data_IF_237808944569
#
_entry.id   IF_237808944569
#
_cell.length_a   1.000
_cell.length_b   1.000
_cell.length_c   1.000
_cell.angle_alpha   90.00
_cell.angle_beta   90.00
_cell.angle_gamma   90.00
#
_symmetry.space_group_name_H-M   'P 1'
#
loop_
_entity.id
_entity.type
_entity.pdbx_description
1 polymer ?
#
# COMPACT_ATOMS: atom_id res chain seq x y z
N UNK A 1 0.09 -24.16 -24.19
CA UNK A 1 1.01 -23.90 -23.45
C UNK A 1 0.26 -22.98 -22.63
N UNK A 2 -0.48 -23.09 -21.59
CA UNK A 2 -0.93 -21.75 -20.64
C UNK A 2 -0.04 -21.22 -19.87
N UNK A 3 -0.46 -19.82 -20.46
CA UNK A 3 0.41 -18.42 -20.02
C UNK A 3 0.33 -18.31 -18.85
N UNK A 4 1.29 -18.01 -18.58
CA UNK A 4 1.53 -16.93 -17.24
C UNK A 4 0.52 -16.24 -17.06
N UNK A 5 -0.11 -16.55 -15.76
CA UNK A 5 -1.52 -15.36 -15.35
C UNK A 5 -0.87 -14.57 -14.01
N UNK A 6 -0.15 -13.58 -14.81
CA UNK A 6 -0.45 -12.52 -14.69
C UNK A 6 -1.82 -11.27 -14.18
N UNK A 7 -1.53 -10.68 -12.98
CA UNK A 7 -2.52 -9.40 -13.16
C UNK A 7 -1.61 -8.15 -12.63
N UNK A 8 -1.52 -7.35 -13.81
CA UNK A 8 -1.17 -6.07 -13.57
C UNK A 8 -1.38 -5.08 -12.93
N UNK A 9 -2.92 -5.13 -12.28
CA UNK A 9 -3.39 -4.34 -11.41
C UNK A 9 -3.01 -4.46 -10.08
N UNK A 10 -2.67 -5.83 -9.43
CA UNK A 10 -2.54 -6.32 -8.41
C UNK A 10 -0.82 -6.88 -8.24
N UNK A 11 0.05 -6.60 -9.28
CA UNK A 11 1.04 -7.15 -9.09
C UNK A 11 1.27 -8.76 -8.74
N UNK A 12 0.49 -9.60 -9.21
CA UNK A 12 0.20 -11.09 -8.33
C UNK A 12 0.44 -12.08 -9.78
N UNK A 13 1.05 -12.83 -9.57
CA UNK A 13 1.34 -14.22 -10.39
C UNK A 13 0.06 -15.59 -9.60
N UNK A 14 -0.83 -16.50 -10.88
CA UNK A 14 -1.60 -17.23 -10.25
C UNK A 14 -0.61 -18.35 -10.28
N UNK A 15 -0.19 -19.06 -9.94
CA UNK A 15 0.57 -20.17 -9.09
C UNK A 15 -0.02 -21.64 -8.65
N UNK A 16 -0.99 -22.09 -9.55
CA UNK A 16 -2.04 -23.06 -8.86
C UNK A 16 -3.00 -22.22 -8.18
N UNK A 17 -3.16 -22.38 -6.78
CA UNK A 17 -4.57 -22.20 -6.15
C UNK A 17 -3.72 -20.87 -5.07
N UNK A 18 -2.69 -20.69 -5.61
CA UNK A 18 -1.77 -19.65 -4.76
C UNK A 18 -1.21 -18.87 -5.37
N UNK A 19 -1.72 -17.19 -4.76
CA UNK A 19 -1.23 -15.85 -5.59
C UNK A 19 0.41 -15.27 -4.98
N UNK A 20 1.18 -15.18 -5.94
CA UNK A 20 2.19 -14.62 -5.23
C UNK A 20 2.53 -13.30 -5.85
N UNK A 21 2.48 -12.21 -4.97
CA UNK A 21 2.83 -10.98 -5.23
C UNK A 21 4.30 -10.75 -5.92
N UNK A 22 4.32 -10.06 -6.51
CA UNK A 22 6.11 -9.76 -7.20
C UNK A 22 6.68 -7.98 -6.61
N UNK A 23 7.56 -7.95 -7.18
CA UNK A 23 7.69 -6.64 -6.53
C UNK A 23 7.17 -5.59 -7.10
N UNK A 24 6.95 -4.37 -6.37
CA UNK A 24 6.02 -3.26 -6.90
C UNK A 24 7.23 -1.75 -6.40
N UNK A 25 6.12 -0.89 -6.78
CA UNK A 25 7.20 0.24 -6.00
C UNK A 25 7.41 0.65 -5.08
N UNK A 26 6.79 0.38 -4.31
CA UNK A 26 6.36 -0.09 -2.79
C UNK A 26 7.49 -0.95 -2.11
N UNK A 27 7.55 -2.23 -2.18
CA UNK A 27 8.21 -3.16 -2.16
C UNK A 27 9.05 -3.97 -2.69
N UNK A 28 10.41 -4.44 -2.24
CA UNK A 28 10.97 -5.18 -3.18
C UNK A 28 11.36 -7.04 -3.47
N UNK A 29 10.26 -7.51 -2.35
CA UNK A 29 9.92 -8.54 -1.93
C UNK A 29 9.19 -9.14 -2.74
N UNK A 30 9.33 -10.38 -3.03
CA UNK A 30 7.83 -11.51 -3.64
C UNK A 30 7.47 -12.02 -2.16
N UNK A 31 6.19 -12.00 -1.94
CA UNK A 31 5.37 -12.22 -1.00
C UNK A 31 4.11 -13.18 -1.31
N UNK A 32 4.11 -14.30 -0.89
CA UNK A 32 2.94 -15.00 -0.18
C UNK A 32 1.97 -14.47 1.15
N UNK A 33 0.77 -14.08 0.71
CA UNK A 33 -0.29 -13.60 1.55
C UNK A 33 -1.98 -14.10 1.34
N UNK A 34 -2.14 -15.92 2.20
CA UNK A 34 -2.80 -16.01 1.65
C UNK A 34 -3.51 -16.96 3.26
N UNK A 35 -4.92 -17.10 3.47
CA UNK A 35 -5.28 -17.89 4.63
C UNK A 35 -4.86 -19.22 4.27
N UNK A 36 -3.63 -19.82 4.48
CA UNK A 36 -2.77 -21.14 4.81
C UNK A 36 -3.21 -21.97 5.67
N UNK A 37 -4.29 -21.85 6.78
CA UNK A 37 -4.97 -22.98 7.35
C UNK A 37 -5.86 -23.53 6.92
N UNK A 38 -6.97 -22.48 6.02
CA UNK A 38 -8.03 -23.16 5.30
C UNK A 38 -7.62 -23.67 4.20
N UNK A 39 -6.83 -23.46 3.26
CA UNK A 39 -5.92 -24.27 2.12
C UNK A 39 -5.28 -25.37 2.64
N UNK A 40 -4.77 -25.32 3.75
CA UNK A 40 -4.24 -26.99 4.19
C UNK A 40 -5.50 -27.68 5.02
N UNK A 41 -6.72 -27.33 5.33
CA UNK A 41 -7.22 -27.49 6.43
C UNK A 41 -6.52 -27.57 7.71
N UNK A 42 -5.88 -26.60 8.36
CA UNK A 42 -5.51 -26.64 9.67
C UNK A 42 -6.18 -26.18 10.55
N UNK A 43 -5.92 -25.69 12.08
CA UNK A 43 -6.66 -25.77 13.02
C UNK A 43 -6.51 -23.42 12.59
N UNK A 44 -5.01 -23.48 13.02
CA UNK A 44 -4.60 -22.22 12.73
C UNK A 44 -3.57 -21.70 11.80
N UNK A 45 -3.17 -20.20 11.19
CA UNK A 45 -2.47 -19.66 10.45
C UNK A 45 -1.11 -19.95 10.88
N UNK A 46 -0.99 -20.13 12.27
CA UNK A 46 0.17 -20.08 12.86
C UNK A 46 0.68 -21.91 13.08
N UNK A 47 -0.22 -22.53 13.38
CA UNK A 47 0.70 -24.28 12.40
C UNK A 47 0.30 -24.17 10.94
N UNK A 48 -0.13 -23.52 10.04
CA UNK A 48 -0.02 -23.60 8.93
C UNK A 48 1.63 -22.86 8.33
N UNK A 49 2.00 -21.64 9.04
CA UNK A 49 3.03 -21.40 8.97
C UNK A 49 4.41 -22.31 9.53
N UNK A 50 4.00 -23.03 10.46
CA UNK A 50 4.83 -23.46 11.06
C UNK A 50 5.36 -24.77 10.68
N UNK A 51 4.05 -25.40 9.91
CA UNK A 51 3.89 -26.52 9.22
C UNK A 51 4.69 -26.54 7.40
N UNK A 52 4.70 -25.50 6.79
CA UNK A 52 4.92 -25.00 5.80
C UNK A 52 6.63 -25.04 6.11
N UNK A 53 6.95 -23.60 6.93
CA UNK A 53 8.32 -23.31 7.64
C UNK A 53 9.01 -25.04 7.48
N UNK A 54 8.84 -26.00 8.20
CA UNK A 54 9.33 -26.92 8.06
C UNK A 54 9.21 -28.08 6.95
N UNK A 55 8.19 -27.98 5.86
CA UNK A 55 8.36 -28.62 4.88
C UNK A 55 8.99 -28.07 3.99
N UNK A 56 9.85 -26.36 3.72
CA UNK A 56 10.49 -25.69 3.03
C UNK A 56 11.69 -26.20 3.41
N UNK A 57 12.40 -26.76 4.28
CA UNK A 57 13.95 -27.42 5.46
C UNK A 57 13.90 -28.37 4.60
N UNK A 58 12.78 -29.04 4.85
CA UNK A 58 13.12 -30.45 4.84
C UNK A 58 13.35 -30.62 2.64
N UNK A 59 12.16 -29.87 1.96
CA UNK A 59 13.00 -29.64 0.66
C UNK A 59 14.13 -29.44 0.15
N UNK A 60 14.69 -29.07 1.22
CA UNK A 60 16.26 -28.08 0.97
C UNK A 60 16.16 -27.07 0.20
N UNK A 61 14.94 -26.41 0.32
CA UNK A 61 15.07 -24.60 -0.89
C UNK A 61 16.07 -23.99 0.30
N UNK A 62 16.84 -23.53 -0.96
CA UNK A 62 17.78 -22.60 -0.69
C UNK A 62 17.59 -21.00 -0.22
N UNK A 63 17.95 -20.41 0.19
CA UNK A 63 17.85 -19.09 0.39
C UNK A 63 17.11 -18.78 1.65
N UNK A 64 17.21 -17.14 1.69
CA UNK A 64 16.81 -16.17 3.09
C UNK A 64 15.20 -16.74 2.85
N UNK A 65 14.19 -17.12 3.29
CA UNK A 65 12.62 -17.13 3.38
C UNK A 65 12.39 -17.06 5.15
N UNK A 66 11.00 -15.71 4.86
CA UNK A 66 10.34 -15.36 6.47
C UNK A 66 9.55 -15.43 6.22
N UNK A 67 8.54 -16.04 7.33
CA UNK A 67 7.14 -16.16 7.67
C UNK A 67 6.47 -15.50 8.81
N UNK A 68 5.54 -15.03 8.45
CA UNK A 68 4.74 -14.47 9.40
C UNK A 68 3.66 -15.03 9.62
N UNK A 69 2.35 -14.82 10.30
CA UNK A 69 1.22 -15.25 10.54
C UNK A 69 0.71 -14.35 11.38
N UNK A 70 -0.67 -13.97 10.63
CA UNK A 70 -1.52 -13.44 12.00
C UNK A 70 -2.67 -13.71 11.84
N UNK A 71 -3.73 -13.76 12.53
CA UNK A 71 -5.19 -14.38 12.38
C UNK A 71 -5.83 -15.16 11.01
N UNK A 72 -6.19 -14.18 10.01
CA UNK A 72 -6.60 -14.27 8.91
C UNK A 72 -5.31 -14.80 7.44
N UNK A 73 -4.03 -14.88 8.26
CA UNK A 73 -3.47 -15.26 6.91
C UNK A 73 -2.19 -15.43 7.45
N UNK A 74 -1.20 -16.34 6.64
CA UNK A 74 0.22 -16.80 6.48
C UNK A 74 1.04 -15.76 5.60
N UNK A 75 2.06 -14.57 6.23
CA UNK A 75 2.91 -14.20 5.20
C UNK A 75 4.18 -14.75 4.94
N UNK A 76 4.50 -15.20 3.64
CA UNK A 76 6.09 -15.78 3.22
C UNK A 76 6.41 -15.32 2.25
N UNK A 77 8.22 -14.53 2.73
CA UNK A 77 8.68 -13.08 1.27
C UNK A 77 9.96 -13.65 1.74
N UNK A 78 10.47 -13.36 0.80
CA UNK A 78 11.51 -13.34 0.18
C UNK A 78 12.21 -12.21 -1.17
N UNK A 79 13.13 -12.00 -1.16
CA UNK A 79 13.70 -10.79 -2.36
C UNK A 79 14.29 -11.71 -3.20
N UNK A 80 14.21 -13.06 -3.40
CA UNK A 80 14.56 -14.38 -4.10
C UNK A 80 13.18 -14.68 -4.45
N UNK A 81 12.77 -14.20 -6.53
CA UNK A 81 11.79 -14.43 -6.75
C UNK A 81 11.74 -16.21 -7.25
N UNK A 82 13.10 -16.28 -7.48
CA UNK A 82 13.05 -17.96 -8.09
C UNK A 82 13.07 -18.84 -6.50
N UNK A 83 13.62 -18.24 -5.30
CA UNK A 83 13.18 -19.01 -3.72
C UNK A 83 12.17 -18.79 -3.69
N UNK A 84 11.06 -17.36 -4.00
CA UNK A 84 9.61 -18.08 -3.37
C UNK A 84 9.02 -19.08 -4.50
N UNK A 85 9.39 -18.67 -5.73
CA UNK A 85 8.41 -19.79 -6.63
C UNK A 85 8.83 -21.20 -6.34
N UNK A 86 9.64 -21.65 -5.82
CA UNK A 86 9.78 -22.69 -4.98
C UNK A 86 9.24 -23.24 -4.21
N UNK A 87 9.02 -21.97 -3.01
CA UNK A 87 7.76 -21.93 -2.11
C UNK A 87 6.53 -22.14 -2.32
N UNK A 88 6.59 -21.46 -3.91
CA UNK A 88 4.67 -21.61 -3.72
C UNK A 88 4.44 -22.92 -4.99
N UNK A 89 5.46 -23.14 -5.32
CA UNK A 89 5.16 -24.75 -5.97
C UNK A 89 5.08 -25.41 -4.28
N UNK A 90 5.66 -25.50 -3.70
CA UNK A 90 5.57 -26.82 -2.94
C UNK A 90 4.37 -26.76 -1.74
N UNK A 91 3.96 -25.48 -1.65
CA UNK A 91 2.78 -25.19 -0.99
C UNK A 91 1.51 -25.54 -1.73
N UNK A 92 1.41 -25.25 -2.88
CA UNK A 92 0.93 -25.98 -4.17
C UNK A 92 0.27 -27.29 -3.98
N UNK A 93 1.70 -27.97 -3.87
CA UNK A 93 1.94 -29.41 -4.02
C UNK A 93 1.05 -30.10 -2.38
N UNK A 94 1.45 -29.22 -1.42
CA UNK A 94 0.52 -29.61 -0.21
C UNK A 94 -0.42 -29.56 -0.09
N UNK A 95 -1.46 -28.66 -0.65
CA UNK A 95 -2.23 -28.15 -0.72
C UNK A 95 -3.24 -29.32 -1.46
N UNK A 96 -3.06 -29.99 -2.55
CA UNK A 96 -3.35 -30.53 -3.72
C UNK A 96 -2.35 -31.76 -4.23
N UNK A 97 -2.53 -32.81 -3.94
CA UNK A 97 -1.64 -34.62 -4.27
C UNK A 97 -1.19 -33.97 -6.07
N UNK A 98 -2.37 -33.66 -6.16
CA UNK A 98 -2.67 -33.83 -8.26
C UNK A 98 -2.21 -32.50 -8.54
N UNK A 99 -1.60 -31.83 -7.86
CA UNK A 99 -1.04 -30.63 -8.69
C UNK A 99 0.36 -30.84 -9.15
N UNK A 100 0.42 -30.38 -10.53
CA UNK A 100 1.34 -30.48 -11.48
C UNK A 100 1.93 -29.10 -12.29
N UNK A 101 3.28 -29.08 -11.78
CA UNK A 101 3.85 -27.57 -12.23
C UNK A 101 4.48 -27.65 -13.59
N UNK A 102 3.16 -27.82 -14.77
CA UNK A 102 4.10 -27.72 -16.05
C UNK A 102 5.02 -26.62 -16.84
N UNK A 103 4.49 -25.34 -15.85
CA UNK A 103 4.84 -24.27 -16.80
C UNK A 103 6.03 -23.50 -15.83
N UNK A 104 7.13 -24.27 -15.20
CA UNK A 104 7.59 -24.01 -14.65
C UNK A 104 8.93 -23.04 -15.07
N UNK A 105 9.26 -23.16 -16.05
CA UNK A 105 10.36 -22.43 -17.06
C UNK A 105 9.85 -20.78 -17.34
N UNK A 106 8.56 -21.08 -18.00
CA UNK A 106 7.81 -19.59 -18.37
C UNK A 106 7.73 -18.39 -17.14
N UNK A 107 7.39 -19.00 -15.45
CA UNK A 107 7.30 -18.58 -14.29
C UNK A 107 8.96 -17.98 -14.13
N UNK A 108 9.67 -18.53 -14.23
CA UNK A 108 11.00 -18.52 -13.75
C UNK A 108 11.54 -17.24 -15.12
N UNK A 109 11.39 -17.29 -16.14
CA UNK A 109 11.54 -16.13 -17.48
C UNK A 109 10.65 -15.17 -17.32
N UNK A 110 9.56 -15.28 -16.71
CA UNK A 110 8.63 -14.08 -15.75
C UNK A 110 9.57 -13.22 -15.11
N UNK A 111 9.85 -14.26 -14.08
CA UNK A 111 10.37 -13.23 -12.74
C UNK A 111 12.05 -12.63 -13.19
N UNK A 112 12.59 -13.76 -13.83
CA UNK A 112 13.73 -13.21 -14.41
C UNK A 112 13.97 -11.43 -15.44
N UNK A 113 12.76 -11.55 -15.99
CA UNK A 113 12.67 -10.45 -16.88
C UNK A 113 11.94 -9.40 -16.17
N UNK A 114 11.27 -9.44 -15.02
CA UNK A 114 10.23 -8.20 -13.90
C UNK A 114 11.26 -7.45 -13.79
N UNK A 115 11.32 -6.15 -14.23
CA UNK A 115 11.81 -4.90 -13.81
C UNK A 115 10.70 -4.51 -12.73
N UNK A 116 11.12 -4.32 -11.82
CA UNK A 116 10.14 -3.51 -10.24
C UNK A 116 9.72 -2.06 -11.52
N UNK A 117 8.84 -1.29 -10.87
CA UNK A 117 8.45 -0.02 -11.20
C UNK A 117 9.37 0.96 -10.38
N UNK A 118 9.87 1.87 -10.99
CA UNK A 118 10.62 2.99 -10.20
C UNK A 118 9.67 3.48 -9.34
N UNK A 119 9.96 4.16 -8.18
CA UNK A 119 8.83 4.67 -6.75
C UNK A 119 8.95 5.98 -7.15
N UNK A 120 7.92 7.07 -6.91
CA UNK A 120 8.04 8.26 -7.43
C UNK A 120 9.11 8.85 -6.04
N UNK A 121 9.61 9.31 -6.21
CA UNK A 121 10.36 10.32 -5.26
C UNK A 121 9.60 11.45 -4.26
N UNK A 122 9.76 11.31 -3.29
CA UNK A 122 8.56 12.39 -2.11
C UNK A 122 9.28 12.33 -0.95
N UNK A 123 8.53 13.51 -0.60
CA UNK A 123 9.37 14.25 0.45
C UNK A 123 8.43 15.33 1.38
N UNK A 124 8.30 15.54 2.85
CA UNK A 124 8.26 16.49 3.40
C UNK A 124 8.42 18.06 2.54
N UNK A 125 7.29 18.97 2.55
CA UNK A 125 7.35 20.16 1.93
C UNK A 125 6.83 19.93 0.18
N UNK A 126 6.76 18.53 0.14
CA UNK A 126 6.26 18.13 -1.54
C UNK A 126 4.53 18.10 -1.69
N UNK A 127 3.78 18.97 -2.38
CA UNK A 127 2.77 18.93 -3.17
C UNK A 127 2.34 18.36 -3.76
N UNK A 128 1.29 17.26 -3.52
CA UNK A 128 0.77 16.21 -4.39
C UNK A 128 -0.84 16.45 -4.65
N UNK A 129 -1.13 15.73 -5.50
CA UNK A 129 -2.42 15.84 -6.37
C UNK A 129 -3.34 14.38 -5.96
N UNK A 130 -4.77 14.98 -5.48
CA UNK A 130 -5.20 13.27 -5.06
C UNK A 130 -6.63 13.38 -6.37
N UNK A 131 -6.17 12.51 -6.85
CA UNK A 131 -7.36 11.99 -8.49
C UNK A 131 -8.77 12.26 -8.15
N UNK A 132 -9.70 12.44 -8.40
CA UNK A 132 -11.26 12.24 -8.08
C UNK A 132 -11.85 11.06 -9.06
N UNK A 133 -13.05 10.71 -9.07
CA UNK A 133 -13.43 9.67 -10.13
C UNK A 133 -14.13 10.78 -11.52
N UNK A 134 -14.46 12.17 -10.96
CA UNK A 134 -14.94 12.92 -12.01
C UNK A 134 -13.78 13.71 -12.71
N UNK A 135 -12.65 13.41 -12.72
CA UNK A 135 -11.66 14.01 -13.47
C UNK A 135 -11.23 15.16 -13.15
N UNK A 136 -11.14 15.54 -12.07
CA UNK A 136 -11.17 16.47 -11.23
C UNK A 136 -9.62 16.15 -9.86
N UNK A 137 -9.25 17.09 -9.11
CA UNK A 137 -8.16 16.54 -8.58
C UNK A 137 -8.27 17.71 -7.11
N UNK A 138 -8.20 17.14 -5.79
CA UNK A 138 -7.84 17.83 -4.91
C UNK A 138 -6.38 18.09 -4.46
N UNK A 139 -5.92 19.00 -3.37
CA UNK A 139 -4.26 18.77 -3.50
C UNK A 139 -4.27 19.18 -1.87
N UNK A 140 -2.78 18.12 -1.66
CA UNK A 140 -2.42 18.56 -0.37
C UNK A 140 -0.99 18.53 -0.44
N UNK A 141 -0.33 18.99 0.83
CA UNK A 141 1.40 19.12 0.86
C UNK A 141 1.71 17.81 2.15
N UNK A 142 2.48 17.48 2.04
CA UNK A 142 3.22 16.64 3.40
C UNK A 142 4.27 17.29 3.97
N UNK A 143 3.25 17.54 4.72
CA UNK A 143 4.68 18.71 6.41
C UNK A 143 5.45 17.87 7.54
N UNK A 144 5.13 16.23 7.74
CA UNK A 144 5.62 15.82 8.57
C UNK A 144 5.59 14.35 7.81
N UNK A 145 6.68 13.40 8.80
CA UNK A 145 6.83 12.19 8.86
C UNK A 145 6.62 11.84 10.08
N UNK A 146 5.77 10.86 9.98
CA UNK A 146 5.72 9.56 11.26
C UNK A 146 6.50 8.65 11.27
N UNK A 147 7.26 8.38 12.21
CA UNK A 147 8.17 7.17 11.94
C UNK A 147 8.92 6.88 10.67
N UNK A 148 9.06 7.92 10.33
CA UNK A 148 10.05 7.56 9.15
C UNK A 148 9.04 7.51 7.87
N UNK A 149 7.93 7.38 7.73
CA UNK A 149 7.11 6.24 6.53
C UNK A 149 5.61 6.46 6.61
N UNK A 150 5.31 7.01 7.42
CA UNK A 150 3.46 7.58 7.57
C UNK A 150 3.42 8.96 7.11
N UNK A 151 3.08 9.67 6.08
CA UNK A 151 3.55 11.19 6.00
C UNK A 151 1.91 11.57 6.46
N UNK A 152 2.10 12.65 7.51
CA UNK A 152 0.87 13.61 7.64
C UNK A 152 1.01 14.92 6.98
N UNK A 153 -0.40 14.88 6.18
CA UNK A 153 -0.79 15.64 5.37
C UNK A 153 -1.65 16.76 5.36
N UNK A 154 -1.51 17.86 5.02
CA UNK A 154 -2.36 18.86 5.11
C UNK A 154 -3.28 19.10 3.79
N UNK A 155 -4.80 19.00 3.66
CA UNK A 155 -5.75 19.03 2.62
C UNK A 155 -5.73 20.49 2.20
N UNK A 156 -5.78 21.00 1.21
CA UNK A 156 -6.32 22.21 1.07
C UNK A 156 -7.58 22.82 0.41
N UNK A 157 -8.41 23.54 0.78
CA UNK A 157 -9.96 23.57 0.40
C UNK A 157 -9.26 24.38 -1.42
N UNK A 158 -8.72 23.23 -2.50
CA UNK A 158 -8.92 24.02 -3.81
C UNK A 158 -9.14 22.35 -4.37
N UNK A 159 -10.12 22.87 -5.65
CA UNK A 159 -10.86 21.95 -6.35
C UNK A 159 -10.23 22.31 -7.76
N UNK A 160 -9.68 21.75 -8.39
CA UNK A 160 -9.33 22.35 -9.88
C UNK A 160 -9.11 20.26 -10.92
N UNK A 161 -9.53 21.26 -12.34
CA UNK A 161 -9.21 20.24 -13.43
C UNK A 161 -8.21 20.35 -13.60
N UNK A 162 -6.98 20.82 -13.87
CA UNK A 162 -5.37 21.12 -13.58
C UNK A 162 -4.64 21.15 -12.75
N UNK A 163 -3.39 20.80 -13.10
CA UNK A 163 -2.00 21.06 -11.65
C UNK A 163 -2.02 22.74 -11.49
N UNK A 164 -2.04 23.17 -10.01
CA UNK A 164 -2.13 24.34 -9.58
C UNK A 164 -0.89 24.63 -9.94
N UNK A 165 -0.90 26.21 -9.35
CA UNK A 165 0.28 27.15 -9.36
C UNK A 165 0.38 27.38 -8.09
N UNK A 166 2.31 27.27 -7.46
CA UNK A 166 2.68 27.61 -6.10
C UNK A 166 1.65 28.72 -5.50
N UNK A 167 1.38 29.65 -6.34
CA UNK A 167 0.07 30.96 -5.67
C UNK A 167 -0.83 30.16 -5.37
N UNK A 168 -1.41 29.43 -6.07
CA UNK A 168 -2.89 28.99 -6.11
C UNK A 168 -2.98 28.47 -4.24
N UNK A 169 -1.69 27.48 -4.35
CA UNK A 169 -1.62 26.97 -2.97
C UNK A 169 -1.56 28.12 -1.91
N UNK A 170 -0.77 28.97 -2.21
CA UNK A 170 -0.10 29.50 -1.05
C UNK A 170 -1.49 30.47 -0.56
N UNK A 171 -2.36 30.30 -1.74
CA UNK A 171 -3.52 31.52 -1.69
C UNK A 171 -4.80 30.83 -1.20
N UNK A 172 -4.69 29.18 -0.98
CA UNK A 172 -5.59 28.07 -0.38
C UNK A 172 -5.76 27.72 0.89
N UNK A 173 -6.90 27.94 1.70
CA UNK A 173 -7.06 27.50 3.39
C UNK A 173 -6.66 26.07 3.27
N UNK A 174 -6.21 25.72 4.45
CA UNK A 174 -5.95 24.46 5.14
C UNK A 174 -7.07 23.69 5.56
N UNK A 175 -7.79 23.07 4.45
CA UNK A 175 -9.09 22.24 4.75
C UNK A 175 -8.85 21.56 6.11
N UNK A 176 -8.20 20.43 6.24
CA UNK A 176 -7.97 19.57 7.33
C UNK A 176 -6.47 18.85 7.25
N UNK A 177 -6.00 18.38 8.13
CA UNK A 177 -4.82 17.55 8.11
C UNK A 177 -5.43 15.81 8.53
N UNK A 178 -4.47 14.96 7.73
CA UNK A 178 -4.43 13.29 8.43
C UNK A 178 -3.69 12.76 8.04
N UNK A 179 -2.99 11.54 8.60
CA UNK A 179 -1.94 10.47 7.96
C UNK A 179 -2.60 9.64 6.86
N UNK A 180 -1.62 9.34 6.24
CA UNK A 180 -1.87 8.29 4.86
C UNK A 180 -0.34 7.30 5.48
N UNK A 181 -0.87 6.24 4.39
CA UNK A 181 0.16 5.53 4.43
C UNK A 181 1.24 5.86 3.15
N UNK A 182 2.10 5.92 3.22
CA UNK A 182 3.67 6.30 2.33
C UNK A 182 3.45 5.69 0.93
N UNK A 183 3.03 4.62 0.65
CA UNK A 183 2.81 3.57 -0.07
C UNK A 183 1.79 4.25 -1.54
N UNK A 184 0.88 5.06 -1.18
CA UNK A 184 0.14 5.91 -1.75
C UNK A 184 1.19 6.94 -2.93
N UNK A 185 2.06 7.49 -2.42
CA UNK A 185 3.05 8.47 -3.11
C UNK A 185 4.15 7.62 -4.25
N UNK A 186 4.21 6.12 -3.51
CA UNK A 186 5.37 5.02 -4.10
C UNK A 186 5.03 4.74 -5.55
N UNK A 187 3.82 4.66 -5.43
CA UNK A 187 3.21 3.99 -6.86
C UNK A 187 2.42 4.60 -7.61
N UNK A 188 2.80 6.37 -7.60
CA UNK A 188 1.96 7.16 -8.37
C UNK A 188 0.50 7.74 -7.89
N UNK A 189 -0.29 6.92 -7.31
CA UNK A 189 -1.82 6.99 -6.50
C UNK A 189 -2.23 8.18 -6.41
N UNK A 190 -1.29 9.49 -5.41
CA UNK A 190 -0.91 10.43 -5.05
C UNK A 190 0.32 11.12 -6.16
N UNK A 191 0.30 11.92 -7.21
CA UNK A 191 1.21 12.47 -7.28
C UNK A 191 2.02 13.52 -7.34
N UNK A 192 3.06 13.47 -6.87
CA UNK A 192 4.11 14.35 -6.31
C UNK A 192 4.21 15.62 -7.79
N UNK A 193 3.59 16.85 -7.66
CA UNK A 193 3.38 17.98 -8.23
C UNK A 193 5.06 18.76 -8.40
N UNK A 194 5.36 19.52 -6.94
CA UNK A 194 6.48 20.13 -6.79
C UNK A 194 6.62 20.27 -5.56
N UNK A 195 8.27 20.71 -5.24
CA UNK A 195 8.14 21.10 -3.59
C UNK A 195 7.73 22.62 -3.35
N UNK A 196 7.38 23.05 -1.81
CA UNK A 196 6.89 24.48 -1.38
C UNK A 196 7.53 24.33 0.32
N UNK A 197 7.49 25.27 0.35
CA UNK A 197 7.44 25.91 2.03
C UNK A 197 6.44 25.30 3.06
N UNK A 198 6.69 24.87 3.68
CA UNK A 198 5.09 24.15 5.05
C UNK A 198 4.24 24.90 4.71
N UNK A 199 3.09 25.15 4.68
CA UNK A 199 2.27 25.87 4.71
C UNK A 199 1.47 25.82 6.51
N UNK A 200 1.98 24.72 6.91
CA UNK A 200 1.59 24.62 8.57
C UNK A 200 1.78 23.04 9.18
N UNK A 201 1.77 23.00 10.62
CA UNK A 201 1.90 22.11 10.90
C UNK A 201 0.95 20.98 12.09
N UNK A 202 1.14 20.04 12.47
CA UNK A 202 0.25 19.19 13.31
C UNK A 202 0.68 19.32 14.44
N UNK A 203 0.33 20.06 15.30
CA UNK A 203 -0.03 20.62 16.80
C UNK A 203 0.81 18.82 17.66
N UNK A 204 1.45 18.60 18.81
CA UNK A 204 1.99 17.75 19.14
C UNK A 204 1.46 17.39 20.49
N UNK A 205 0.80 18.49 20.95
CA UNK A 205 0.44 18.18 22.28
C UNK A 205 -1.39 17.81 22.73
N UNK A 206 -2.09 17.30 21.99
CA UNK A 206 -2.84 16.67 22.48
C UNK A 206 -3.22 15.39 22.45
N UNK A 207 -3.62 15.01 24.12
CA UNK A 207 -3.20 13.75 24.13
C UNK A 207 -4.61 12.69 23.45
N UNK A 208 -4.45 12.00 22.77
CA UNK A 208 -5.24 11.23 21.38
C UNK A 208 -5.07 12.51 19.76
N UNK A 209 -4.10 13.19 19.58
CA UNK A 209 -4.57 13.75 17.84
C UNK A 209 -4.73 12.38 17.22
N UNK A 210 -6.08 12.79 16.51
CA UNK A 210 -6.21 11.42 15.52
C UNK A 210 -5.57 11.90 14.28
N UNK A 211 -4.98 12.78 13.96
CA UNK A 211 -3.98 13.28 12.67
C UNK A 211 -2.82 11.91 13.00
N UNK A 212 -2.40 11.85 14.25
CA UNK A 212 -1.02 11.26 14.32
C UNK A 212 -1.50 9.78 15.02
N UNK A 213 -3.16 9.34 14.83
CA UNK A 213 -3.08 8.08 15.50
C UNK A 213 -4.11 7.47 14.33
N UNK A 214 -4.78 7.99 13.35
CA UNK A 214 -5.18 7.63 12.61
C UNK A 214 -4.48 7.29 11.34
N UNK A 215 -4.41 6.08 10.31
CA UNK A 215 -3.96 5.97 8.81
C UNK A 215 -5.20 6.29 8.28
N UNK A 216 -5.66 7.26 7.31
CA UNK A 216 -6.76 7.21 6.21
C UNK A 216 -6.15 6.31 5.05
N UNK A 217 -7.15 5.55 5.00
CA UNK A 217 -7.26 4.43 3.55
C UNK A 217 -7.44 5.75 2.23
N UNK A 218 -6.61 5.35 0.72
CA UNK A 218 -7.02 6.23 -0.17
C UNK A 218 -8.57 6.47 -0.26
N UNK A 219 -9.30 5.40 -0.01
CA UNK A 219 -11.15 5.63 -0.23
C UNK A 219 -11.25 6.84 0.68
N UNK A 220 -11.52 6.62 1.73
CA UNK A 220 -11.71 7.63 2.89
C UNK A 220 -11.50 9.03 2.03
N UNK A 221 -9.91 9.31 1.96
CA UNK A 221 -9.50 10.56 1.64
C UNK A 221 -10.19 11.05 0.17
N UNK A 222 -10.26 10.00 -0.74
CA UNK A 222 -11.52 10.40 -1.68
C UNK A 222 -12.49 10.89 -1.64
N UNK A 223 -13.45 9.92 -1.02
CA UNK A 223 -14.55 10.09 -0.59
C UNK A 223 -14.69 11.29 0.56
N UNK A 224 -13.78 11.45 1.20
CA UNK A 224 -14.19 12.82 2.06
C UNK A 224 -13.97 14.11 1.26
N UNK A 225 -13.01 13.98 0.33
CA UNK A 225 -12.81 15.20 -0.91
C UNK A 225 -14.37 15.63 -2.05
N UNK A 226 -15.09 14.21 -2.12
CA UNK A 226 -16.14 14.35 -2.97
C UNK A 226 -17.58 14.73 -1.50
N UNK A 227 -17.51 14.78 -0.13
CA UNK A 227 -18.71 14.84 0.24
C UNK A 227 -18.04 15.81 1.28
N UNK A 228 -17.43 16.47 1.42
CA UNK A 228 -17.00 17.37 2.87
C UNK A 228 -18.13 18.91 2.33
N UNK A 229 -18.91 18.97 1.49
CA UNK A 229 -19.51 20.26 1.04
C UNK A 229 -20.85 20.12 0.74
N UNK A 230 -20.93 18.70 1.38
CA UNK A 230 -22.42 17.93 1.56
C UNK A 230 -23.15 18.46 2.62
N UNK A 231 -24.78 18.47 2.97
CA UNK A 231 -25.69 19.15 3.99
C UNK A 231 -25.34 17.82 4.91
N UNK A 232 -25.49 16.96 4.18
CA UNK A 232 -26.05 15.41 4.78
C UNK A 232 -24.26 14.86 4.61
N UNK A 233 -23.61 14.37 5.64
CA UNK A 233 -22.61 14.20 5.56
C UNK A 233 -22.40 12.86 6.11
N UNK A 234 -21.93 12.08 5.84
CA UNK A 234 -21.39 10.62 6.63
C UNK A 234 -20.22 11.07 8.10
N UNK A 235 -20.66 10.22 8.92
CA UNK A 235 -19.82 10.29 10.16
C UNK A 235 -18.19 10.96 10.04
N UNK A 236 -17.60 10.06 8.84
CA UNK A 236 -15.91 9.99 8.61
C UNK A 236 -15.63 11.17 8.22
N UNK A 237 -16.28 11.63 7.44
CA UNK A 237 -16.17 13.09 6.98
C UNK A 237 -15.97 14.09 7.70
N UNK A 238 -17.07 14.17 8.87
CA UNK A 238 -16.91 14.88 10.11
C UNK A 238 -16.00 14.94 10.82
N UNK A 239 -15.79 13.73 11.09
CA UNK A 239 -14.48 13.49 11.86
C UNK A 239 -12.83 13.79 11.08
N UNK A 240 -12.83 13.46 10.06
CA UNK A 240 -11.83 14.37 9.32
C UNK A 240 -11.56 15.80 9.31
N UNK A 241 -12.53 16.09 9.07
CA UNK A 241 -13.11 18.08 9.20
C UNK A 241 -12.55 18.36 10.55
N UNK A 242 -13.42 17.94 11.74
CA UNK A 242 -12.00 17.74 12.82
C UNK A 242 -10.87 18.23 13.23
N UNK A 243 -10.20 17.31 12.29
CA UNK A 243 -8.68 17.41 12.55
C UNK A 243 -8.37 18.82 11.76
N UNK A 244 -9.03 19.65 11.46
CA UNK A 244 -8.59 20.86 11.00
C UNK A 244 -7.79 21.49 12.59
N UNK A 245 -8.53 21.63 13.43
CA UNK A 245 -8.53 22.12 14.99
C UNK A 245 -6.51 21.35 15.37
N UNK A 246 -6.28 20.92 14.92
CA UNK A 246 -4.54 20.39 15.36
C UNK A 246 -3.58 21.21 14.18
N UNK A 247 -4.31 21.71 13.42
CA UNK A 247 -3.35 22.24 12.25
C UNK A 247 -3.06 23.71 12.67
N UNK A 248 -1.55 24.49 12.46
CA UNK A 248 -1.75 25.20 13.11
C UNK A 248 -0.99 25.97 11.51
N UNK A 249 -1.63 26.65 10.80
CA UNK A 249 -1.21 27.62 9.56
C UNK A 249 0.32 28.67 9.92
N UNK A 250 1.17 28.54 8.41
CA UNK A 250 2.06 29.48 8.66
C UNK A 250 1.48 30.45 7.78
N UNK A 251 1.40 31.74 7.47
CA UNK A 251 0.94 32.79 6.88
C UNK A 251 1.91 33.85 6.69
#
# INVERSE_FOLDING_TARGET
MESVLFNELNYTLQIGKIRMFIPDSSSKEYIIFEDLAELLNLETNYDAMVFIRNQVKEAGIKGKVRFDSESDCVEIYSTSGKTLLQVTILVNELIDEAFTFANQREYEQFIGSWKRPEKQKWKVGDVFSIPLPNETYFFGQIVELMEDVFPLCVIFDLHLKTVPTKESIDNANILTALMLNGMVFDDYTFKVIFEMEIMGEITENTRRNPVRNVTWSTSHLVDFCMEYKLEEKQEFVEKILANRNFVIEYK
#
